data_IF_374249858006
#
_entry.id   IF_374249858006
#
_cell.length_a   1.000
_cell.length_b   1.000
_cell.length_c   1.000
_cell.angle_alpha   90.00
_cell.angle_beta   90.00
_cell.angle_gamma   90.00
#
_symmetry.space_group_name_H-M   'P 1'
#
loop_
_entity.id
_entity.type
_entity.pdbx_description
1 polymer ?
#
# COMPACT_ATOMS: atom_id res chain seq x y z
N UNK A 1 -14.88 -22.85 2.25
CA UNK A 1 -15.42 -21.67 2.28
C UNK A 1 -14.92 -20.36 3.26
N UNK A 2 -13.47 -20.53 2.97
CA UNK A 2 -12.23 -19.65 3.89
C UNK A 2 -11.84 -18.82 3.12
N UNK A 3 -12.09 -18.43 1.63
CA UNK A 3 -11.36 -17.68 1.20
C UNK A 3 -12.19 -15.87 1.18
N UNK A 4 -13.20 -15.92 1.10
CA UNK A 4 -13.31 -14.52 0.87
C UNK A 4 -13.28 -13.36 1.90
N UNK A 5 -13.35 -14.12 3.25
CA UNK A 5 -13.40 -13.41 4.04
C UNK A 5 -11.40 -12.28 4.14
N UNK A 6 -10.83 -13.17 3.83
CA UNK A 6 -9.40 -13.31 3.91
C UNK A 6 -8.91 -11.77 2.95
N UNK A 7 -9.73 -12.23 1.77
CA UNK A 7 -9.15 -11.47 0.72
C UNK A 7 -10.08 -10.18 1.23
N UNK A 8 -11.40 -9.95 1.37
CA UNK A 8 -12.03 -8.73 2.05
C UNK A 8 -11.12 -7.72 3.12
N UNK A 9 -10.29 -8.59 3.38
CA UNK A 9 -9.22 -8.10 4.92
C UNK A 9 -8.50 -7.51 4.21
N UNK A 10 -7.99 -8.09 3.16
CA UNK A 10 -6.43 -7.89 2.62
C UNK A 10 -6.44 -6.34 1.69
N UNK A 11 -7.78 -7.09 1.04
CA UNK A 11 -8.56 -5.48 0.38
C UNK A 11 -8.60 -3.96 1.06
N UNK A 12 -8.89 -4.55 2.45
CA UNK A 12 -8.74 -2.99 3.32
C UNK A 12 -7.61 -2.73 3.77
N UNK A 13 -6.73 -3.40 3.86
CA UNK A 13 -5.37 -3.33 4.47
C UNK A 13 -4.28 -2.44 3.06
N UNK A 14 -4.81 -3.05 1.95
CA UNK A 14 -3.82 -2.27 0.72
C UNK A 14 -4.77 -1.26 0.62
N UNK A 15 -6.11 -0.95 0.56
CA UNK A 15 -6.50 0.18 0.61
C UNK A 15 -6.17 1.34 1.32
N UNK A 16 -6.23 0.70 2.65
CA UNK A 16 -5.34 1.91 3.69
C UNK A 16 -3.58 2.44 3.37
N UNK A 17 -3.00 1.44 2.98
CA UNK A 17 -1.55 1.45 2.66
C UNK A 17 -1.42 2.38 1.72
N UNK A 18 -2.72 2.62 0.22
CA UNK A 18 -2.16 3.41 -0.80
C UNK A 18 -2.68 4.51 -0.69
N UNK A 19 -3.74 4.64 0.35
CA UNK A 19 -4.42 6.01 0.86
C UNK A 19 -3.52 6.55 2.06
N UNK A 20 -2.24 5.86 2.87
CA UNK A 20 -1.75 6.38 3.53
C UNK A 20 -0.50 7.36 2.61
N UNK A 21 -0.14 5.87 1.14
CA UNK A 21 1.17 6.68 0.92
C UNK A 21 0.70 7.76 -0.02
N UNK A 22 -0.33 7.80 -0.78
CA UNK A 22 -0.55 9.53 -1.49
C UNK A 22 -0.99 10.81 -0.82
N UNK A 23 -1.53 10.36 0.85
CA UNK A 23 -1.31 11.30 1.72
C UNK A 23 0.11 11.65 2.19
N UNK A 24 1.22 10.87 1.98
CA UNK A 24 2.30 10.82 2.31
C UNK A 24 3.38 11.84 0.98
N UNK A 25 2.82 10.99 -0.45
CA UNK A 25 3.42 11.37 -1.81
C UNK A 25 2.85 13.08 -1.44
N UNK A 26 1.22 13.24 -1.18
CA UNK A 26 1.16 14.78 -1.62
C UNK A 26 1.42 15.93 -0.56
N UNK A 27 1.83 15.55 0.46
CA UNK A 27 2.54 15.69 1.64
C UNK A 27 4.17 16.09 1.75
N UNK A 28 4.58 15.39 0.71
CA UNK A 28 5.96 15.09 1.13
C UNK A 28 6.60 14.45 2.15
N UNK A 29 6.07 13.49 2.73
CA UNK A 29 6.28 13.18 3.89
C UNK A 29 6.72 11.46 4.41
N UNK A 30 7.78 11.67 4.62
CA UNK A 30 8.77 10.48 4.30
C UNK A 30 7.88 10.14 5.36
N UNK A 31 7.58 9.90 6.57
CA UNK A 31 7.30 9.30 7.81
C UNK A 31 5.95 8.35 7.40
N UNK A 32 4.63 9.21 6.68
CA UNK A 32 3.59 8.80 6.24
C UNK A 32 3.89 7.47 4.87
N UNK A 33 4.86 7.90 3.95
CA UNK A 33 5.72 7.05 2.83
C UNK A 33 5.52 5.70 3.52
N UNK A 34 6.87 5.88 4.46
CA UNK A 34 7.38 4.58 5.34
C UNK A 34 6.48 3.38 5.70
N UNK A 35 5.48 4.53 6.37
CA UNK A 35 4.39 4.12 7.63
C UNK A 35 3.33 3.09 6.64
N UNK A 36 3.57 3.26 5.00
CA UNK A 36 2.63 3.12 3.80
C UNK A 36 3.22 1.65 3.98
N UNK A 37 4.51 1.19 3.32
CA UNK A 37 5.10 0.25 3.79
C UNK A 37 4.89 -1.16 4.36
N UNK A 38 5.26 -0.63 5.46
CA UNK A 38 5.43 -1.07 6.63
C UNK A 38 4.19 -1.97 7.01
N UNK A 39 2.84 -1.08 6.51
CA UNK A 39 1.04 -1.35 6.25
C UNK A 39 1.34 -3.35 5.22
N UNK A 40 2.14 -2.85 4.41
CA UNK A 40 2.27 -4.34 3.27
C UNK A 40 3.11 -5.08 3.51
N UNK A 41 4.45 -4.67 4.11
CA UNK A 41 5.64 -5.93 4.51
C UNK A 41 5.13 -6.69 5.73
N UNK A 42 3.86 -6.40 6.36
CA UNK A 42 3.36 -7.26 7.45
C UNK A 42 3.16 -9.03 7.31
N UNK A 43 3.67 -9.38 8.03
CA UNK A 43 4.32 -11.03 7.54
C UNK A 43 2.73 -12.19 6.93
N UNK A 44 1.81 -11.22 7.05
CA UNK A 44 0.41 -12.36 6.62
C UNK A 44 -0.08 -11.50 5.28
N UNK A 45 0.45 -10.42 4.76
CA UNK A 45 -0.37 -9.76 3.53
C UNK A 45 0.24 -10.24 2.49
N UNK A 46 -0.55 -10.49 1.63
CA UNK A 46 -0.03 -10.69 0.32
C UNK A 46 -1.29 -9.92 -1.03
N UNK A 47 -0.75 -9.64 -1.99
CA UNK A 47 -1.52 -8.92 -3.10
C UNK A 47 -2.08 -10.01 -4.00
N UNK A 48 -2.23 -11.52 -3.49
CA UNK A 48 -3.60 -12.49 -3.85
C UNK A 48 -4.19 -11.63 -4.49
N UNK A 49 -4.96 -11.78 -5.69
CA UNK A 49 -6.41 -11.06 -6.20
C UNK A 49 -6.85 -9.85 -6.05
N UNK A 50 -5.78 -8.94 -5.50
CA UNK A 50 -5.74 -7.48 -5.48
C UNK A 50 -5.49 -6.94 -6.80
N UNK A 51 -5.21 -7.35 -8.13
CA UNK A 51 -4.32 -6.91 -8.83
C UNK A 51 -4.65 -5.25 -9.29
N UNK A 52 -5.78 -4.66 -9.38
CA UNK A 52 -6.47 -3.24 -9.31
C UNK A 52 -5.49 -2.37 -8.17
N UNK A 53 -5.67 -3.11 -6.76
CA UNK A 53 -4.81 -2.20 -5.99
C UNK A 53 -3.37 -2.42 -6.23
N UNK A 54 -3.20 -3.45 -6.36
CA UNK A 54 -1.58 -3.80 -6.74
C UNK A 54 -0.91 -3.02 -7.46
N UNK A 55 -1.61 -2.83 -9.10
CA UNK A 55 -1.45 -1.59 -10.17
C UNK A 55 -1.37 -0.22 -9.52
N UNK A 56 -2.21 0.20 -8.89
CA UNK A 56 -2.31 1.47 -8.28
C UNK A 56 -1.23 1.52 -7.27
N UNK A 57 -0.67 0.55 -6.33
CA UNK A 57 0.52 0.67 -5.33
C UNK A 57 2.11 1.30 -6.04
N UNK A 58 2.11 -0.02 -7.18
CA UNK A 58 3.45 0.05 -7.76
C UNK A 58 3.32 1.64 -8.80
N UNK A 59 2.17 1.86 -8.81
CA UNK A 59 2.68 3.13 -9.65
C UNK A 59 2.41 4.44 -8.70
N UNK A 60 2.20 4.27 -7.81
CA UNK A 60 2.72 5.72 -6.36
C UNK A 60 4.08 5.12 -5.84
N UNK A 61 4.78 3.69 -5.98
CA UNK A 61 5.99 3.19 -5.36
C UNK A 61 6.69 4.12 -5.95
N UNK A 62 7.09 4.48 -7.18
CA UNK A 62 7.92 5.40 -7.92
C UNK A 62 8.04 6.47 -7.39
N UNK A 63 7.00 7.18 -7.37
CA UNK A 63 6.94 8.74 -7.09
C UNK A 63 7.10 9.00 -5.41
N UNK A 64 7.04 7.62 -4.47
CA UNK A 64 7.06 7.89 -3.28
C UNK A 64 8.74 7.65 -3.19
N UNK A 65 9.35 6.67 -4.01
CA UNK A 65 10.95 6.39 -3.62
C UNK A 65 11.49 7.74 -4.13
N UNK A 66 11.19 8.47 -5.12
CA UNK A 66 11.99 10.07 -5.78
C UNK A 66 11.56 10.56 -4.69
N UNK A 67 10.87 10.79 -3.52
CA UNK A 67 10.26 12.08 -2.35
C UNK A 67 11.79 11.17 -1.64
N UNK A 68 11.95 10.19 -1.46
CA UNK A 68 12.44 9.65 0.07
C UNK A 68 14.00 9.63 -0.64
N UNK A 69 14.18 9.10 -1.49
CA UNK A 69 15.90 9.51 -2.00
C UNK A 69 16.39 10.88 -2.66
N UNK A 70 15.65 11.67 -2.49
CA UNK A 70 16.24 12.99 -3.14
C UNK A 70 16.11 13.52 -1.49
#
# INVERSE_FOLDING_TARGET
MTDMRTKAHRGQVAESAITLLRTGISKVNKHLILGAYEIVEADDFSWDDLDALYLEWEDLVDEANDILFE
#
